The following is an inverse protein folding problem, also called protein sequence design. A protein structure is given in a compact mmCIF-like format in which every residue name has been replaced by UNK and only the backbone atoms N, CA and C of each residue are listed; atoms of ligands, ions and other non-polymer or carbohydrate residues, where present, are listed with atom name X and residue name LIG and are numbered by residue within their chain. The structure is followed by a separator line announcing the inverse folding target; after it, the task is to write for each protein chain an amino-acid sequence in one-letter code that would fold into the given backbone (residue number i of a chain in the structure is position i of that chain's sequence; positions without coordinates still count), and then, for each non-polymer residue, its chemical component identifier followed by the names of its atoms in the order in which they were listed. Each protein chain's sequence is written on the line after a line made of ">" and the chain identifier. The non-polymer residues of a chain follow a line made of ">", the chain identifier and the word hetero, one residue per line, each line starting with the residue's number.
data_IF_042395724999
#
_entry.id   IF_042395724999
#
_cell.length_a   1.000
_cell.length_b   1.000
_cell.length_c   1.000
_cell.angle_alpha   90.00
_cell.angle_beta   90.00
_cell.angle_gamma   90.00
#
_symmetry.space_group_name_H-M   'P 1'
#
loop_
_entity.id
_entity.type
_entity.pdbx_description
1 polymer ?
#
# COMPACT_ATOMS: atom_id res chain seq x y z
N UNK A 1 43.18 28.13 56.57
CA UNK A 1 42.18 27.17 57.49
C UNK A 1 41.61 26.20 56.92
N UNK A 2 42.20 25.12 56.81
CA UNK A 2 42.07 23.53 57.00
C UNK A 2 40.51 22.82 56.30
N UNK A 3 40.48 23.06 55.12
CA UNK A 3 41.44 21.72 54.57
C UNK A 3 40.97 20.06 54.55
N UNK A 4 40.71 19.03 54.00
CA UNK A 4 40.75 17.90 53.63
C UNK A 4 39.60 17.64 52.81
N UNK A 5 39.70 17.37 51.59
CA UNK A 5 40.35 16.12 50.71
C UNK A 5 38.98 15.53 50.12
N UNK A 6 39.05 14.94 48.98
CA UNK A 6 39.49 14.56 47.82
C UNK A 6 39.72 13.21 48.02
N UNK A 7 39.16 12.82 47.31
CA UNK A 7 38.74 10.81 46.69
C UNK A 7 38.74 10.96 45.30
N UNK A 8 39.50 10.60 44.19
CA UNK A 8 38.95 10.48 43.09
C UNK A 8 38.99 8.65 42.80
N UNK A 9 38.15 8.14 41.87
CA UNK A 9 37.97 6.78 41.33
C UNK A 9 37.70 7.03 40.30
N UNK A 10 38.97 6.50 39.57
CA UNK A 10 39.20 6.47 38.06
C UNK A 10 38.92 4.96 38.18
N UNK A 11 38.93 4.70 36.49
CA UNK A 11 38.73 3.75 35.68
C UNK A 11 38.68 2.37 36.34
N UNK A 12 37.71 1.46 35.56
CA UNK A 12 38.50 0.31 34.87
C UNK A 12 37.84 -0.07 33.16
N UNK A 13 38.78 0.46 32.11
CA UNK A 13 38.88 -0.09 31.11
C UNK A 13 38.89 -1.61 31.19
N UNK A 14 38.52 -2.32 30.72
CA UNK A 14 39.12 -3.68 30.00
C UNK A 14 38.52 -4.24 28.88
N UNK A 15 39.73 -3.42 28.32
CA UNK A 15 40.22 -4.38 26.67
C UNK A 15 40.58 -5.82 26.55
N UNK A 16 40.21 -6.37 26.50
CA UNK A 16 41.43 -7.51 25.71
C UNK A 16 40.19 -8.25 24.70
N UNK A 17 41.33 -7.92 23.49
CA UNK A 17 41.51 -8.36 22.40
C UNK A 17 42.38 -9.84 22.25
N UNK A 18 42.99 -11.07 21.74
CA UNK A 18 42.91 -11.01 20.50
C UNK A 18 43.19 -12.71 20.05
N UNK A 19 42.55 -13.28 19.13
CA UNK A 19 43.11 -14.03 18.39
C UNK A 19 43.11 -14.69 17.53
N UNK A 20 42.60 -13.99 16.20
CA UNK A 20 43.38 -14.72 14.46
C UNK A 20 43.77 -15.94 14.62
N UNK A 21 42.81 -16.67 13.50
CA UNK A 21 43.67 -17.58 12.75
C UNK A 21 43.08 -17.51 11.30
N UNK A 22 44.21 -17.06 10.34
CA UNK A 22 44.18 -16.27 8.84
C UNK A 22 43.91 -17.41 8.18
N UNK A 23 43.51 -17.43 7.40
CA UNK A 23 43.81 -18.14 5.61
C UNK A 23 43.22 -19.21 4.81
N UNK A 24 43.07 -19.18 3.30
CA UNK A 24 43.44 -18.22 2.60
C UNK A 24 42.48 -18.23 1.69
N UNK A 25 42.39 -17.08 0.86
CA UNK A 25 41.40 -16.95 -0.47
C UNK A 25 41.73 -18.14 -1.59
N UNK A 26 40.86 -18.40 -2.34
CA UNK A 26 40.65 -18.69 -3.64
C UNK A 26 39.75 -18.04 -4.32
N UNK A 27 39.74 -17.33 -5.62
CA UNK A 27 38.69 -16.49 -6.63
C UNK A 27 38.18 -17.99 -7.30
N UNK A 28 37.19 -17.28 -7.77
CA UNK A 28 36.33 -17.79 -9.15
C UNK A 28 34.96 -18.74 -8.56
N UNK A 29 33.55 -17.84 -8.95
CA UNK A 29 32.62 -18.55 -9.85
C UNK A 29 31.65 -16.95 -9.83
N UNK A 30 31.69 -16.92 -11.16
CA UNK A 30 30.20 -16.40 -11.67
C UNK A 30 29.27 -17.09 -11.78
N UNK A 31 28.16 -16.75 -11.28
CA UNK A 31 27.12 -17.23 -11.73
C UNK A 31 25.11 -16.95 -11.11
N UNK A 32 24.65 -16.34 -11.73
CA UNK A 32 23.27 -15.16 -11.74
C UNK A 32 22.57 -16.47 -10.73
N UNK A 33 21.58 -15.51 -10.17
CA UNK A 33 20.79 -15.87 -9.26
C UNK A 33 19.76 -16.20 -9.66
N UNK A 34 19.57 -17.30 -9.89
CA UNK A 34 17.74 -17.71 -10.56
C UNK A 34 16.95 -18.02 -9.67
N UNK A 35 15.71 -17.62 -9.66
CA UNK A 35 14.59 -17.84 -9.01
C UNK A 35 14.43 -19.23 -7.83
N UNK A 36 14.46 -18.84 -6.79
CA UNK A 36 13.71 -19.89 -6.02
C UNK A 36 13.31 -19.51 -4.85
N UNK A 37 12.45 -19.51 -4.27
CA UNK A 37 12.03 -19.64 -3.12
C UNK A 37 10.31 -19.48 -2.72
N UNK A 38 9.53 -20.00 -3.47
CA UNK A 38 7.76 -19.82 -4.03
C UNK A 38 7.75 -20.85 -2.44
N UNK A 39 7.02 -20.64 -1.66
CA UNK A 39 6.48 -21.70 -0.03
C UNK A 39 5.74 -22.04 -0.78
N UNK A 40 6.30 -23.60 -0.60
CA UNK A 40 5.02 -24.45 -1.07
C UNK A 40 3.46 -25.08 0.01
N UNK A 41 2.72 -24.56 -0.18
CA UNK A 41 2.00 -24.86 0.30
C UNK A 41 0.03 -25.04 0.46
N UNK A 42 0.24 -26.56 0.60
CA UNK A 42 -1.06 -26.68 -0.11
C UNK A 42 -2.29 -26.65 -0.67
N UNK A 43 -2.68 -26.09 -1.40
CA UNK A 43 -4.22 -26.65 -2.36
C UNK A 43 -4.05 -28.19 -1.67
N UNK A 44 -5.23 -28.76 -1.64
CA UNK A 44 -5.68 -29.62 -1.00
C UNK A 44 -5.85 -30.80 -1.64
N UNK A 45 -5.28 -32.23 -1.48
CA UNK A 45 -4.71 -33.13 -2.48
C UNK A 45 -6.27 -33.63 -2.71
N UNK A 46 -6.74 -33.37 -3.73
CA UNK A 46 -7.94 -34.02 -4.25
C UNK A 46 -7.19 -34.23 -5.70
N UNK A 47 -7.24 -36.09 -6.40
CA UNK A 47 -7.03 -36.70 -7.28
C UNK A 47 -7.51 -35.92 -8.58
N UNK A 48 -7.22 -35.00 -8.77
CA UNK A 48 -8.44 -34.59 -10.09
C UNK A 48 -7.65 -35.10 -11.02
N UNK A 49 -8.65 -36.24 -11.55
CA UNK A 49 -8.46 -37.13 -13.04
C UNK A 49 -8.06 -36.33 -14.01
N UNK A 50 -7.38 -37.09 -15.15
CA UNK A 50 -6.79 -36.27 -16.02
C UNK A 50 -7.68 -36.79 -17.58
N UNK A 51 -8.86 -38.09 -17.26
CA UNK A 51 -9.52 -38.19 -17.69
C UNK A 51 -10.73 -37.47 -18.24
N UNK A 52 -10.98 -36.82 -16.79
CA UNK A 52 -12.31 -35.69 -16.53
C UNK A 52 -12.08 -34.73 -17.61
N UNK A 53 -10.92 -34.34 -17.18
CA UNK A 53 -10.53 -32.81 -17.88
C UNK A 53 -10.22 -32.78 -18.86
N UNK A 54 -9.80 -33.85 -20.03
CA UNK A 54 -9.92 -34.06 -21.22
C UNK A 54 -11.63 -34.37 -21.78
N UNK A 55 -12.15 -34.99 -21.05
CA UNK A 55 -13.92 -35.21 -21.31
C UNK A 55 -14.17 -33.70 -21.49
N UNK A 56 -14.41 -32.67 -20.28
CA UNK A 56 -14.55 -31.79 -20.31
C UNK A 56 -14.57 -30.63 -21.45
N UNK A 57 -13.19 -31.05 -22.27
CA UNK A 57 -12.99 -29.84 -23.30
C UNK A 57 -13.98 -29.60 -24.84
N UNK A 58 -14.88 -30.66 -24.25
CA UNK A 58 -15.97 -30.86 -25.56
C UNK A 58 -17.34 -30.11 -25.24
N UNK A 59 -17.74 -30.23 -24.03
CA UNK A 59 -19.24 -29.54 -23.63
C UNK A 59 -19.84 -27.71 -23.96
N UNK A 60 -20.33 -28.17 -24.33
CA UNK A 60 -20.75 -26.49 -24.77
C UNK A 60 -20.99 -25.62 -23.41
N UNK A 61 -20.53 -24.45 -22.70
CA UNK A 61 -21.30 -23.97 -21.51
C UNK A 61 -22.08 -23.35 -21.88
N UNK A 62 -23.05 -23.76 -21.16
CA UNK A 62 -25.00 -22.22 -21.46
C UNK A 62 -23.91 -21.55 -20.20
N UNK A 63 -24.12 -19.75 -21.09
CA UNK A 63 -23.55 -18.82 -20.47
C UNK A 63 -24.66 -18.33 -19.93
N UNK A 64 -25.94 -18.49 -19.64
CA UNK A 64 -27.21 -18.38 -18.83
C UNK A 64 -27.09 -18.98 -17.43
N UNK A 65 -26.41 -20.18 -17.16
CA UNK A 65 -26.04 -20.66 -15.81
C UNK A 65 -24.76 -20.71 -15.38
N UNK A 66 -24.87 -19.95 -14.37
CA UNK A 66 -23.34 -19.25 -13.64
C UNK A 66 -22.73 -20.37 -12.80
N UNK A 67 -23.17 -21.38 -12.66
CA UNK A 67 -22.46 -22.52 -11.91
C UNK A 67 -21.81 -23.61 -13.05
N UNK A 68 -21.96 -23.21 -14.04
CA UNK A 68 -21.61 -24.29 -15.13
C UNK A 68 -20.39 -23.24 -16.03
N UNK A 69 -20.64 -22.10 -15.50
CA UNK A 69 -19.37 -21.28 -16.03
C UNK A 69 -18.64 -21.29 -14.85
N UNK A 70 -18.42 -21.39 -13.64
CA UNK A 70 -17.96 -21.09 -13.10
C UNK A 70 -17.11 -22.80 -13.04
N UNK A 71 -18.03 -23.89 -12.64
CA UNK A 71 -17.09 -24.68 -13.07
C UNK A 71 -16.73 -24.81 -14.22
N UNK A 72 -16.62 -24.55 -15.39
CA UNK A 72 -15.77 -24.13 -16.75
C UNK A 72 -14.64 -23.19 -16.46
N UNK A 73 -14.43 -22.26 -15.25
CA UNK A 73 -13.41 -21.50 -15.51
C UNK A 73 -12.67 -22.44 -14.25
N UNK A 74 -12.68 -23.25 -13.27
CA UNK A 74 -12.01 -24.21 -11.84
C UNK A 74 -11.38 -25.34 -13.06
N UNK A 75 -12.17 -25.74 -14.59
CA UNK A 75 -11.81 -26.94 -15.13
C UNK A 75 -10.29 -26.18 -16.04
N UNK A 76 -10.76 -24.74 -16.51
CA UNK A 76 -9.51 -24.14 -17.56
C UNK A 76 -8.31 -23.76 -16.62
N UNK A 77 -8.72 -23.63 -14.97
CA UNK A 77 -7.40 -23.35 -14.30
C UNK A 77 -6.96 -24.56 -14.10
N UNK A 78 -7.46 -25.70 -13.80
CA UNK A 78 -6.90 -27.52 -14.05
C UNK A 78 -5.92 -27.34 -14.96
N UNK A 79 -6.37 -26.91 -16.26
CA UNK A 79 -5.71 -27.42 -17.14
C UNK A 79 -4.49 -26.20 -17.06
N UNK A 80 -4.63 -24.83 -17.12
CA UNK A 80 -3.68 -23.96 -16.97
C UNK A 80 -1.99 -24.59 -16.47
N UNK A 81 -2.71 -25.10 -14.93
CA UNK A 81 -1.92 -25.10 -13.74
C UNK A 81 -0.86 -26.15 -14.50
N UNK A 82 -1.77 -27.83 -15.08
CA UNK A 82 -0.91 -28.59 -15.25
C UNK A 82 -0.06 -28.34 -17.07
N UNK A 83 0.16 -27.57 -17.80
CA UNK A 83 0.05 -27.20 -18.85
C UNK A 83 0.78 -28.05 -19.70
N UNK A 84 2.00 -28.24 -18.59
CA UNK A 84 3.62 -29.42 -19.65
C UNK A 84 3.02 -30.92 -19.35
N UNK A 85 2.49 -31.23 -18.63
CA UNK A 85 1.79 -32.30 -18.28
C UNK A 85 0.72 -33.23 -19.24
N UNK A 86 0.29 -32.00 -19.76
CA UNK A 86 -1.25 -32.58 -20.77
C UNK A 86 -1.23 -31.98 -21.82
N UNK A 87 -1.46 -33.27 -23.03
CA UNK A 87 -1.79 -33.31 -24.41
C UNK A 87 -2.89 -32.35 -24.65
N UNK A 88 -2.84 -31.48 -25.07
CA UNK A 88 -4.29 -30.71 -25.29
C UNK A 88 -4.68 -30.17 -26.67
N UNK A 89 -5.67 -30.22 -27.19
CA UNK A 89 -5.70 -30.23 -28.94
C UNK A 89 -5.89 -28.34 -29.05
N UNK A 90 -5.75 -27.87 -27.99
CA UNK A 90 -5.95 -25.60 -28.09
C UNK A 90 -4.68 -25.26 -28.03
N UNK A 91 -4.24 -23.98 -28.03
CA UNK A 91 -3.41 -23.80 -27.73
C UNK A 91 -3.65 -22.59 -26.75
N UNK A 92 -2.45 -22.28 -25.60
CA UNK A 92 -2.66 -21.61 -24.07
C UNK A 92 -3.53 -20.20 -24.43
N UNK A 93 -2.86 -19.99 -25.59
CA UNK A 93 -3.70 -18.60 -25.83
C UNK A 93 -5.66 -18.26 -25.76
N UNK A 94 -5.96 -19.51 -26.62
CA UNK A 94 -7.12 -19.76 -26.85
C UNK A 94 -8.15 -20.29 -25.41
N UNK A 95 -7.30 -20.95 -24.45
CA UNK A 95 -7.82 -21.08 -23.31
C UNK A 95 -7.84 -19.99 -22.42
N UNK A 96 -6.78 -18.96 -22.74
CA UNK A 96 -6.97 -17.66 -21.54
C UNK A 96 -8.08 -16.65 -22.21
N UNK A 97 -8.11 -17.05 -23.47
CA UNK A 97 -8.73 -16.37 -24.14
C UNK A 97 -10.16 -16.02 -23.93
N UNK A 98 -10.63 -17.71 -23.65
CA UNK A 98 -12.03 -18.32 -23.15
C UNK A 98 -12.17 -18.16 -21.98
N UNK A 99 -11.14 -18.10 -20.84
CA UNK A 99 -11.07 -17.73 -19.50
C UNK A 99 -11.49 -15.80 -19.06
N UNK A 100 -11.14 -15.28 -20.12
CA UNK A 100 -11.18 -13.43 -19.99
C UNK A 100 -13.01 -13.38 -19.93
N UNK A 101 -13.47 -14.13 -21.56
CA UNK A 101 -15.04 -13.90 -22.16
C UNK A 101 -15.50 -14.59 -20.26
N UNK A 102 -14.96 -15.75 -19.23
CA UNK A 102 -15.94 -16.34 -18.98
C UNK A 102 -16.10 -15.38 -17.33
N UNK A 103 -15.00 -14.66 -17.49
CA UNK A 103 -14.74 -14.36 -15.78
C UNK A 103 -15.73 -12.78 -16.30
N UNK A 104 -15.73 -12.07 -17.19
CA UNK A 104 -16.78 -10.91 -17.86
C UNK A 104 -17.93 -11.27 -17.72
N UNK A 105 -18.42 -13.03 -18.49
CA UNK A 105 -19.44 -12.88 -17.58
C UNK A 105 -19.95 -13.35 -16.17
N UNK A 106 -18.77 -13.99 -15.40
CA UNK A 106 -19.40 -14.85 -14.13
C UNK A 106 -19.51 -13.47 -13.36
N UNK A 107 -18.06 -12.48 -13.59
CA UNK A 107 -17.75 -11.43 -12.46
C UNK A 107 -18.28 -10.21 -12.26
N UNK A 108 -18.95 -10.29 -13.64
CA UNK A 108 -19.13 -9.20 -13.82
C UNK A 108 -18.56 -7.94 -14.51
N UNK A 109 -17.24 -7.76 -15.28
CA UNK A 109 -16.18 -6.96 -15.64
C UNK A 109 -16.26 -6.52 -16.65
N UNK A 110 -15.82 -5.50 -16.97
CA UNK A 110 -15.83 -4.98 -18.57
C UNK A 110 -14.13 -5.86 -19.33
N UNK A 111 -14.41 -6.10 -20.87
CA UNK A 111 -13.45 -6.78 -21.16
C UNK A 111 -12.07 -6.17 -20.92
N UNK A 112 -12.31 -5.09 -20.99
CA UNK A 112 -11.27 -4.16 -20.69
C UNK A 112 -10.20 -3.99 -19.52
N UNK A 113 -10.90 -4.19 -18.65
CA UNK A 113 -10.04 -4.57 -17.25
C UNK A 113 -9.84 -6.45 -16.86
N UNK A 114 -11.20 -6.60 -17.57
CA UNK A 114 -10.72 -8.15 -17.41
C UNK A 114 -9.31 -8.77 -18.00
N UNK A 115 -9.12 -8.25 -19.11
CA UNK A 115 -7.96 -8.30 -19.93
C UNK A 115 -6.67 -7.70 -19.49
N UNK A 116 -6.80 -6.25 -18.37
CA UNK A 116 -6.08 -5.71 -17.88
C UNK A 116 -5.47 -6.21 -16.45
N UNK A 117 -6.39 -7.21 -16.07
CA UNK A 117 -6.02 -8.09 -14.40
C UNK A 117 -5.41 -9.05 -15.09
N UNK A 118 -5.41 -9.81 -15.86
CA UNK A 118 -4.74 -10.77 -16.53
C UNK A 118 -3.22 -10.62 -17.32
N UNK A 119 -3.24 -9.44 -17.23
CA UNK A 119 -1.91 -8.93 -17.43
C UNK A 119 -0.88 -8.78 -16.47
N UNK A 120 -2.04 -8.64 -15.19
CA UNK A 120 -1.08 -7.95 -14.10
C UNK A 120 -0.91 -9.49 -13.18
N UNK A 121 -1.91 -10.49 -13.15
CA UNK A 121 -1.48 -11.73 -12.48
C UNK A 121 -1.25 -12.84 -13.52
N UNK A 122 -0.86 -14.03 -13.18
CA UNK A 122 -1.09 -15.06 -13.98
C UNK A 122 -2.23 -15.64 -13.75
N UNK A 123 -2.60 -16.34 -14.97
CA UNK A 123 -4.39 -16.70 -14.46
C UNK A 123 -4.93 -17.33 -13.73
N UNK A 124 -3.87 -18.10 -12.67
CA UNK A 124 -4.82 -18.99 -11.25
C UNK A 124 -4.98 -17.75 -10.28
N UNK A 125 -4.20 -16.45 -10.04
CA UNK A 125 -3.72 -15.75 -8.98
C UNK A 125 -4.69 -14.78 -9.43
N UNK A 126 -5.21 -14.48 -11.28
CA UNK A 126 -6.23 -13.10 -11.72
C UNK A 126 -7.20 -14.22 -10.90
N UNK A 127 -7.78 -15.53 -10.65
CA UNK A 127 -9.46 -15.78 -10.28
C UNK A 127 -8.93 -16.02 -9.17
N UNK A 128 -8.08 -16.04 -7.95
CA UNK A 128 -7.96 -15.89 -7.13
C UNK A 128 -8.42 -14.35 -6.38
N UNK A 129 -7.56 -13.34 -7.13
CA UNK A 129 -7.97 -11.97 -7.17
C UNK A 129 -9.64 -11.67 -7.38
N UNK A 130 -10.11 -12.23 -8.48
CA UNK A 130 -11.59 -12.07 -8.50
C UNK A 130 -12.35 -12.51 -7.44
N UNK A 131 -12.48 -13.85 -7.04
CA UNK A 131 -12.92 -14.40 -6.23
C UNK A 131 -13.02 -13.44 -4.66
N UNK A 132 -11.84 -13.39 -4.42
CA UNK A 132 -11.40 -12.52 -3.53
C UNK A 132 -12.34 -10.54 -3.03
N UNK A 133 -12.50 -10.63 -4.40
CA UNK A 133 -13.24 -9.22 -4.83
C UNK A 133 -14.92 -9.42 -4.48
N UNK A 134 -15.74 -10.49 -4.64
CA UNK A 134 -16.97 -11.60 -4.51
C UNK A 134 -17.25 -11.16 -2.57
N UNK A 135 -16.07 -11.61 -2.46
CA UNK A 135 -15.67 -11.73 -0.62
C UNK A 135 -16.10 -10.02 0.21
N UNK A 136 -16.96 -9.78 0.71
CA UNK A 136 -16.69 -8.81 1.96
C UNK A 136 -15.40 -8.71 2.43
N UNK A 137 -14.81 -7.74 2.81
CA UNK A 137 -13.37 -7.77 3.40
C UNK A 137 -13.70 -7.44 4.77
N UNK A 138 -13.35 -7.93 6.33
CA UNK A 138 -13.21 -8.05 7.44
C UNK A 138 -13.67 -6.60 7.88
N UNK A 139 -14.31 -6.02 8.34
CA UNK A 139 -14.74 -4.56 9.16
C UNK A 139 -13.51 -4.51 10.30
N UNK A 140 -12.49 -3.35 9.98
CA UNK A 140 -11.69 -3.07 10.49
C UNK A 140 -11.56 -1.71 11.27
N UNK A 141 -11.08 -1.23 12.41
CA UNK A 141 -11.12 -0.02 13.18
C UNK A 141 -9.84 0.44 13.62
N UNK A 142 -9.84 1.74 13.78
CA UNK A 142 -8.45 2.28 14.38
C UNK A 142 -8.64 2.94 15.68
N UNK A 143 -8.02 2.28 16.88
CA UNK A 143 -8.31 3.17 17.90
C UNK A 143 -7.27 4.41 17.86
N UNK A 144 -8.19 5.50 18.60
CA UNK A 144 -7.61 6.41 18.74
C UNK A 144 -6.75 6.64 20.24
N UNK A 145 -6.05 6.47 19.85
CA UNK A 145 -4.60 6.31 21.30
C UNK A 145 -4.80 7.68 21.93
N UNK A 146 -5.45 9.33 21.20
CA UNK A 146 -4.99 10.19 22.35
C UNK A 146 -6.28 9.79 23.25
N UNK A 147 -7.13 9.32 23.18
CA UNK A 147 -8.43 9.14 24.23
C UNK A 147 -8.31 7.51 25.17
N UNK A 148 -7.83 6.76 24.15
CA UNK A 148 -7.99 5.27 24.72
C UNK A 148 -6.76 4.29 24.27
N UNK A 149 -6.59 3.12 25.06
CA UNK A 149 -5.69 2.25 24.57
C UNK A 149 -6.17 0.85 24.14
N UNK A 150 -5.44 0.41 22.94
CA UNK A 150 -5.96 -0.48 22.06
C UNK A 150 -7.13 -1.79 22.99
N UNK A 151 -6.26 -2.32 24.24
CA UNK A 151 -6.70 -3.15 24.95
C UNK A 151 -7.78 -2.82 25.75
N UNK A 152 -7.93 -1.48 25.71
CA UNK A 152 -9.06 -1.09 26.81
C UNK A 152 -10.43 -1.05 26.26
N UNK A 153 -10.23 -0.62 24.71
CA UNK A 153 -11.30 0.17 23.87
C UNK A 153 -11.85 -1.74 23.42
N UNK A 154 -10.84 -2.95 22.93
CA UNK A 154 -10.81 -3.93 23.14
C UNK A 154 -11.91 -4.65 23.87
N UNK A 155 -11.79 -4.53 25.35
CA UNK A 155 -12.68 -4.78 26.50
C UNK A 155 -14.15 -4.62 26.17
N UNK A 156 -14.01 -2.73 26.55
CA UNK A 156 -15.45 -2.38 26.08
C UNK A 156 -16.33 -2.44 25.13
N UNK A 157 -15.41 -2.78 23.84
CA UNK A 157 -16.25 -3.22 22.49
C UNK A 157 -16.88 -5.57 23.20
N UNK A 158 -15.95 -6.06 23.41
CA UNK A 158 -16.46 -7.37 23.97
C UNK A 158 -17.53 -6.94 25.13
N UNK A 159 -17.50 -5.72 26.06
CA UNK A 159 -18.88 -5.68 26.62
C UNK A 159 -19.61 -5.18 26.25
N UNK A 160 -19.99 -5.31 25.03
CA UNK A 160 -20.90 -4.93 24.26
C UNK A 160 -21.95 -5.88 23.55
N UNK A 161 -20.78 -7.14 23.18
CA UNK A 161 -20.80 -8.01 22.47
C UNK A 161 -20.42 -7.96 21.02
N UNK A 162 -19.36 -7.69 20.72
CA UNK A 162 -18.54 -7.28 19.92
C UNK A 162 -17.58 -8.49 19.78
N UNK A 163 -17.02 -9.55 18.52
CA UNK A 163 -16.03 -10.11 18.86
C UNK A 163 -15.18 -9.45 18.02
N UNK A 164 -13.87 -8.88 18.93
CA UNK A 164 -12.66 -8.20 17.99
C UNK A 164 -11.78 -8.60 18.72
N UNK A 165 -10.32 -8.71 17.10
CA UNK A 165 -8.82 -8.79 17.52
C UNK A 165 -8.12 -7.84 17.06
N UNK A 166 -6.75 -8.03 17.33
CA UNK A 166 -5.68 -7.37 16.48
C UNK A 166 -5.69 -7.80 15.44
N UNK A 167 -5.65 -6.81 14.40
CA UNK A 167 -5.10 -6.90 12.93
C UNK A 167 -3.56 -7.62 12.40
N UNK A 168 -2.83 -7.74 13.95
CA UNK A 168 -1.66 -8.25 13.45
C UNK A 168 -0.54 -7.10 14.43
N UNK A 169 0.92 -8.12 14.37
CA UNK A 169 1.71 -7.05 15.08
C UNK A 169 2.59 -5.84 14.61
N UNK A 170 2.23 -5.74 13.26
CA UNK A 170 3.06 -4.39 12.45
C UNK A 170 1.99 -3.16 12.79
N UNK A 171 0.86 -3.66 13.54
CA UNK A 171 -0.21 -1.99 14.39
C UNK A 171 -0.14 -2.80 15.58
N UNK A 172 -0.25 -1.15 16.15
CA UNK A 172 -0.74 -1.33 17.54
C UNK A 172 -2.23 -0.39 17.71
N UNK A 173 -2.24 0.03 17.28
CA UNK A 173 -3.87 0.73 16.75
C UNK A 173 -4.99 -0.08 16.24
N UNK A 174 -4.93 -0.95 15.63
CA UNK A 174 -5.76 -1.63 14.54
C UNK A 174 -6.31 -2.61 15.11
N UNK A 175 -7.46 -3.02 15.34
CA UNK A 175 -8.97 -3.76 15.59
C UNK A 175 -9.38 -4.39 14.48
N UNK A 176 -9.64 -5.93 14.13
CA UNK A 176 -10.78 -6.69 13.18
C UNK A 176 -12.39 -6.63 14.19
N UNK A 177 -13.04 -6.12 13.58
CA UNK A 177 -14.31 -6.88 13.88
C UNK A 177 -15.20 -7.63 13.20
N UNK A 178 -14.92 -9.21 14.10
CA UNK A 178 -15.48 -10.47 13.09
C UNK A 178 -16.89 -10.34 13.30
N UNK A 179 -17.56 -9.66 14.20
CA UNK A 179 -19.13 -9.69 14.57
C UNK A 179 -19.46 -8.67 15.55
N UNK A 180 -20.76 -8.24 15.72
CA UNK A 180 -21.15 -7.61 16.92
C UNK A 180 -22.32 -7.27 16.73
N UNK A 181 -23.41 -7.93 17.73
CA UNK A 181 -25.02 -7.07 17.95
C UNK A 181 -25.03 -5.84 18.06
N UNK A 182 -23.87 -4.97 18.17
CA UNK A 182 -24.19 -3.17 18.50
C UNK A 182 -23.22 -2.88 16.57
N UNK A 183 -24.47 -2.04 16.13
CA UNK A 183 -23.65 -1.74 15.32
C UNK A 183 -22.68 -0.38 15.69
N UNK A 184 -21.61 -1.13 14.86
CA UNK A 184 -20.00 -0.33 15.23
C UNK A 184 -19.91 0.92 15.00
N UNK A 185 -20.68 1.56 14.38
CA UNK A 185 -20.68 2.96 13.65
C UNK A 185 -21.72 3.44 14.84
N UNK A 186 -22.62 3.07 15.84
CA UNK A 186 -23.23 4.04 16.56
C UNK A 186 -23.33 3.56 18.00
N UNK A 187 -22.09 3.45 18.54
CA UNK A 187 -21.67 3.15 19.90
C UNK A 187 -21.42 4.25 20.43
N UNK A 188 -21.49 4.49 21.98
CA UNK A 188 -20.90 5.41 22.41
C UNK A 188 -19.21 5.73 22.43
N UNK A 189 -18.72 4.71 22.19
CA UNK A 189 -17.03 4.68 21.76
C UNK A 189 -16.77 5.61 20.39
N UNK A 190 -17.59 4.86 19.53
CA UNK A 190 -17.67 5.66 18.11
C UNK A 190 -18.25 6.77 18.40
N UNK A 191 -18.86 7.38 18.82
CA UNK A 191 -19.34 9.37 18.94
C UNK A 191 -17.95 9.55 20.04
N UNK A 192 -17.78 9.62 21.03
CA UNK A 192 -16.53 9.86 21.52
C UNK A 192 -15.54 9.82 21.01
N UNK A 193 -15.50 9.12 19.98
CA UNK A 193 -14.22 9.53 19.31
C UNK A 193 -13.27 9.02 19.40
N UNK A 194 -13.39 7.09 20.28
CA UNK A 194 -12.50 6.55 20.65
C UNK A 194 -11.86 5.78 19.85
N UNK A 195 -12.60 5.73 18.28
CA UNK A 195 -11.89 4.58 17.27
C UNK A 195 -12.40 5.62 16.14
N UNK A 196 -12.01 4.99 14.97
CA UNK A 196 -12.79 5.14 13.80
C UNK A 196 -12.32 4.49 12.65
N UNK A 197 -14.13 3.85 11.71
CA UNK A 197 -13.61 2.69 10.76
C UNK A 197 -13.25 3.09 10.03
N UNK A 198 -12.37 2.59 9.79
CA UNK A 198 -11.00 2.86 8.63
C UNK A 198 -10.23 1.42 8.16
N UNK A 199 -10.28 1.18 7.17
CA UNK A 199 -9.45 0.26 6.65
C UNK A 199 -7.96 -0.59 6.76
N UNK A 200 -7.57 -1.36 7.42
CA UNK A 200 -6.28 -1.69 7.69
C UNK A 200 -5.08 -1.21 6.71
N UNK A 201 -5.25 -1.63 5.35
CA UNK A 201 -4.35 -0.84 4.39
C UNK A 201 -4.55 0.55 4.63
N UNK A 202 -5.64 1.16 5.16
CA UNK A 202 -5.24 2.81 5.39
C UNK A 202 -4.62 3.59 6.36
N UNK A 203 -3.70 2.48 7.47
CA UNK A 203 -3.25 2.59 8.19
C UNK A 203 -1.43 2.65 7.83
N UNK A 204 -1.12 2.04 6.81
CA UNK A 204 0.34 1.53 6.20
C UNK A 204 0.75 2.88 5.80
N UNK A 205 -0.04 3.98 5.36
CA UNK A 205 0.73 4.96 4.63
C UNK A 205 1.18 6.07 5.75
N UNK A 206 0.07 6.32 7.05
CA UNK A 206 0.74 7.06 7.86
C UNK A 206 1.89 6.33 9.08
N UNK A 207 1.72 5.07 9.30
CA UNK A 207 2.67 4.72 9.70
C UNK A 207 4.39 4.53 9.20
N UNK A 208 3.94 4.07 7.86
CA UNK A 208 5.37 4.58 7.20
C UNK A 208 5.46 5.96 6.83
N UNK A 209 5.05 6.88 6.82
CA UNK A 209 5.37 8.87 7.19
C UNK A 209 5.79 8.61 8.46
N UNK A 210 5.49 7.97 9.20
CA UNK A 210 6.03 8.07 11.21
C UNK A 210 6.09 9.32 11.31
N UNK A 211 4.97 10.50 11.29
CA UNK A 211 5.41 11.76 11.81
C UNK A 211 5.26 11.85 13.19
N UNK A 212 6.48 12.94 13.23
CA UNK A 212 7.13 13.58 14.67
C UNK A 212 6.14 14.04 15.37
N UNK A 213 5.71 14.73 16.85
CA UNK A 213 5.31 15.59 17.58
C UNK A 213 6.60 16.73 16.94
N UNK A 214 6.08 17.84 16.81
CA UNK A 214 6.68 19.30 16.54
C UNK A 214 7.01 19.36 15.25
N UNK A 215 6.60 18.69 14.45
CA UNK A 215 6.97 18.72 13.24
C UNK A 215 5.54 19.90 12.06
N UNK A 216 5.73 20.45 11.00
CA UNK A 216 5.15 20.56 10.19
C UNK A 216 4.76 19.53 9.53
N UNK A 217 3.24 18.92 9.14
CA UNK A 217 3.39 17.79 8.35
C UNK A 217 1.92 18.11 7.68
N UNK A 218 2.10 18.09 6.07
CA UNK A 218 0.81 17.74 5.21
C UNK A 218 0.01 16.60 4.49
N UNK A 219 -1.36 16.36 5.01
CA UNK A 219 -2.19 15.86 4.00
C UNK A 219 -2.62 16.60 2.88
N UNK A 220 -2.21 15.88 2.19
CA UNK A 220 -2.51 16.56 0.80
C UNK A 220 -3.89 16.25 -0.03
N UNK A 221 -4.21 15.28 0.17
CA UNK A 221 -5.46 14.70 0.05
C UNK A 221 -6.49 13.99 0.85
N UNK A 222 -7.11 14.97 1.87
CA UNK A 222 -7.16 14.63 3.55
C UNK A 222 -8.51 14.08 3.51
N UNK A 223 -9.90 14.24 2.85
CA UNK A 223 -11.08 13.79 2.99
C UNK A 223 -11.30 12.46 3.03
N UNK A 224 -11.96 11.12 3.70
CA UNK A 224 -12.69 12.32 4.57
C UNK A 224 -11.94 12.19 6.12
N UNK A 225 -10.67 12.22 6.20
CA UNK A 225 -10.13 12.43 7.34
C UNK A 225 -9.62 10.72 8.43
N UNK A 226 -9.71 9.81 7.87
CA UNK A 226 -9.01 8.94 8.52
C UNK A 226 -7.55 8.82 8.67
N UNK A 227 -6.75 9.13 7.74
CA UNK A 227 -5.45 9.32 7.52
C UNK A 227 -5.04 10.30 8.09
N UNK A 228 -5.70 11.69 7.79
CA UNK A 228 -5.30 12.97 8.82
C UNK A 228 -5.51 12.57 10.44
N UNK A 229 -6.43 12.25 11.08
CA UNK A 229 -6.53 11.58 12.30
C UNK A 229 -5.24 11.25 12.68
N UNK A 230 -5.18 10.01 11.99
CA UNK A 230 -3.93 9.28 12.52
C UNK A 230 -2.85 9.90 12.27
N UNK A 231 -2.14 10.76 11.64
CA UNK A 231 -1.45 11.55 11.59
C UNK A 231 -1.60 12.55 13.07
N UNK A 232 -2.42 13.57 13.38
CA UNK A 232 -2.71 14.03 14.44
C UNK A 232 -1.99 13.34 15.36
N UNK A 233 -2.59 12.15 15.91
CA UNK A 233 -2.68 10.90 16.66
C UNK A 233 -1.60 11.26 16.90
N UNK A 234 -0.42 10.37 15.82
CA UNK A 234 0.86 9.98 15.91
C UNK A 234 1.66 11.15 16.36
N UNK A 235 1.51 12.30 15.95
CA UNK A 235 1.78 13.74 16.08
C UNK A 235 1.71 14.73 18.14
N UNK A 236 0.83 13.47 18.78
CA UNK A 236 -0.05 13.83 20.36
C UNK A 236 -0.35 15.15 20.02
N UNK A 237 -0.95 15.81 19.05
CA UNK A 237 -1.57 17.12 19.13
C UNK A 237 -0.48 18.24 19.17
N UNK A 238 0.72 17.84 19.01
CA UNK A 238 1.57 19.19 18.68
C UNK A 238 1.91 19.42 17.22
N UNK A 239 2.87 20.52 17.11
CA UNK A 239 3.23 20.76 15.52
C UNK A 239 2.05 21.09 14.82
N UNK A 240 2.02 21.41 13.71
CA UNK A 240 0.85 21.99 12.77
C UNK A 240 1.22 20.64 11.60
N UNK A 241 -0.51 20.18 11.65
CA UNK A 241 -0.72 19.54 10.46
C UNK A 241 -1.94 20.23 9.37
N UNK A 242 -1.51 20.16 8.07
CA UNK A 242 -2.42 20.77 7.40
C UNK A 242 -3.18 19.74 6.57
N UNK A 243 -4.66 19.82 6.49
CA UNK A 243 -5.42 18.85 6.12
C UNK A 243 -6.34 19.62 4.95
N UNK A 244 -5.54 19.11 3.15
CA UNK A 244 -6.25 19.68 2.26
C UNK A 244 -6.73 19.03 2.01
N UNK A 245 -8.21 18.99 0.76
CA UNK A 245 -9.02 18.47 0.05
C UNK A 245 -9.44 19.43 -1.21
N UNK A 246 -9.43 19.01 -2.12
CA UNK A 246 -10.16 19.68 -3.17
C UNK A 246 -11.25 20.08 -3.61
N UNK A 247 -11.96 19.05 -2.96
CA UNK A 247 -13.26 18.60 -2.82
C UNK A 247 -14.18 19.09 -1.64
N UNK A 248 -14.60 20.37 -1.50
CA UNK A 248 -14.82 21.06 -0.44
C UNK A 248 -16.25 20.56 0.10
N UNK A 249 -17.30 19.56 -0.69
CA UNK A 249 -18.25 19.00 -0.19
C UNK A 249 -17.41 17.86 0.96
N UNK A 250 -16.81 16.90 0.27
CA UNK A 250 -15.57 15.81 1.48
C UNK A 250 -15.06 16.86 2.66
N UNK A 251 -14.83 18.13 2.50
CA UNK A 251 -13.81 18.74 3.67
C UNK A 251 -15.04 18.76 4.95
N UNK A 252 -16.25 18.86 4.47
CA UNK A 252 -17.35 18.16 5.79
C UNK A 252 -17.22 17.50 6.61
N UNK A 253 -16.29 16.16 6.03
CA UNK A 253 -16.64 14.85 6.64
C UNK A 253 -15.48 15.08 7.03
N UNK A 254 -14.33 15.82 6.67
CA UNK A 254 -13.14 16.06 7.19
C UNK A 254 -13.04 16.37 8.44
N UNK A 255 -13.74 17.74 8.62
CA UNK A 255 -14.07 18.50 9.78
C UNK A 255 -14.48 17.95 10.87
N UNK A 256 -15.70 17.36 10.58
CA UNK A 256 -16.25 15.97 11.09
C UNK A 256 -16.04 14.93 12.29
N UNK A 257 -14.92 14.23 11.43
CA UNK A 257 -14.10 13.61 12.34
C UNK A 257 -12.52 13.79 12.88
N UNK A 258 -12.11 15.60 12.19
CA UNK A 258 -11.64 16.20 13.40
C UNK A 258 -11.81 16.50 14.54
N UNK A 259 -12.88 17.30 14.61
CA UNK A 259 -13.29 17.43 15.76
C UNK A 259 -13.71 16.22 16.63
N UNK A 260 -14.45 15.17 16.20
CA UNK A 260 -15.17 14.01 16.65
C UNK A 260 -13.71 13.17 17.24
N UNK A 261 -12.76 13.20 16.96
CA UNK A 261 -11.29 12.14 17.18
C UNK A 261 -10.21 13.18 17.76
N UNK A 262 -11.18 14.77 18.34
CA UNK A 262 -10.07 15.51 19.05
C UNK A 262 -8.58 16.02 18.58
N UNK A 263 -8.68 16.02 17.11
CA UNK A 263 -7.33 16.24 16.96
C UNK A 263 -7.62 18.05 16.54
N UNK A 264 -6.75 18.95 17.89
CA UNK A 264 -6.00 20.11 17.88
C UNK A 264 -5.09 21.01 17.43
N UNK A 265 -4.26 20.35 15.82
CA UNK A 265 -3.29 21.00 16.06
C UNK A 265 -3.37 21.19 13.78
N UNK A 266 -4.31 20.78 13.63
CA UNK A 266 -5.04 20.92 12.22
C UNK A 266 -5.62 21.80 12.02
N UNK A 267 -5.42 22.40 10.57
CA UNK A 267 -5.57 23.46 10.39
C UNK A 267 -6.03 22.96 8.32
N UNK A 268 -7.80 23.13 8.36
CA UNK A 268 -8.02 22.38 6.86
C UNK A 268 -8.25 22.99 6.23
N UNK A 269 -8.00 22.55 4.74
CA UNK A 269 -7.51 23.68 3.61
C UNK A 269 -8.29 23.22 2.37
N UNK A 270 -8.59 23.73 1.39
CA UNK A 270 -9.83 23.69 0.13
C UNK A 270 -8.81 24.40 -0.90
N UNK A 271 -7.86 23.67 -1.65
CA UNK A 271 -6.95 23.98 -2.55
C UNK A 271 -6.93 23.23 -3.47
N UNK A 272 -6.60 23.58 -4.88
CA UNK A 272 -6.03 21.98 -5.85
C UNK A 272 -4.59 21.91 -5.13
N UNK A 273 -3.96 20.70 -5.68
CA UNK A 273 -2.24 20.41 -4.99
C UNK A 273 -1.58 20.82 -5.16
N UNK A 274 -1.39 21.55 -6.71
CA UNK A 274 -0.47 22.24 -7.46
C UNK A 274 -0.78 23.50 -6.70
N UNK A 275 -1.71 24.27 -6.03
CA UNK A 275 -1.79 25.74 -5.99
C UNK A 275 -1.01 26.08 -4.24
N UNK A 276 -0.79 24.77 -3.41
CA UNK A 276 -0.47 24.55 -2.22
C UNK A 276 0.54 24.98 -1.89
N UNK A 277 1.49 24.54 -3.20
CA UNK A 277 3.40 25.25 -3.35
C UNK A 277 3.39 26.61 -2.79
N UNK A 278 2.20 27.63 -3.21
CA UNK A 278 2.39 29.36 -3.25
C UNK A 278 1.88 29.86 -1.90
N UNK A 279 1.42 28.89 -1.07
CA UNK A 279 0.18 29.40 -0.01
C UNK A 279 0.74 28.42 0.79
N UNK A 280 1.49 27.41 1.21
CA UNK A 280 1.95 26.90 2.30
C UNK A 280 2.99 26.87 2.33
N UNK A 281 3.91 26.61 3.87
CA UNK A 281 4.95 26.60 4.21
C UNK A 281 5.81 25.37 3.58
N UNK A 282 7.27 25.61 3.63
CA UNK A 282 7.95 23.98 3.42
C UNK A 282 7.65 22.87 4.56
N UNK A 283 7.08 22.00 4.05
CA UNK A 283 7.30 20.54 5.03
C UNK A 283 7.73 19.94 5.50
N UNK A 284 7.88 19.83 6.80
CA UNK A 284 9.44 18.47 7.53
C UNK A 284 8.18 16.82 6.44
N UNK A 285 7.30 16.74 6.85
CA UNK A 285 6.36 15.42 5.75
C UNK A 285 4.98 15.87 5.11
N UNK A 286 4.92 15.16 4.06
CA UNK A 286 4.00 14.74 3.18
C UNK A 286 3.66 13.85 2.76
N UNK A 287 1.60 13.42 3.22
CA UNK A 287 1.11 12.26 2.75
C UNK A 287 0.45 12.86 1.76
N UNK A 288 0.77 11.79 0.17
CA UNK A 288 -0.11 12.23 -0.54
C UNK A 288 -0.35 10.55 -0.62
N UNK A 289 -2.31 10.51 -0.31
CA UNK A 289 -2.78 9.28 -0.55
C UNK A 289 -3.84 10.34 -1.82
N UNK A 290 -3.34 10.06 -3.02
CA UNK A 290 -3.52 10.14 -4.29
C UNK A 290 -5.08 9.98 -4.97
N UNK A 291 -5.66 10.75 -5.57
CA UNK A 291 -7.16 10.43 -6.28
C UNK A 291 -6.63 9.59 -7.02
N UNK A 292 -7.26 8.18 -6.79
CA UNK A 292 -6.73 7.09 -8.08
C UNK A 292 -8.32 6.22 -8.86
N UNK A 293 -7.94 5.64 -9.41
CA UNK A 293 -8.90 4.97 -10.19
C UNK A 293 -9.99 4.29 -9.21
N UNK A 294 -9.41 3.28 -8.03
CA UNK A 294 -10.14 2.49 -6.80
C UNK A 294 -10.36 1.16 -7.52
N UNK A 295 -9.27 0.45 -8.11
CA UNK A 295 -9.13 -0.48 -8.55
C UNK A 295 -8.75 -1.94 -7.16
N UNK A 296 -8.14 -1.17 -6.44
CA UNK A 296 -8.21 -1.93 -5.43
C UNK A 296 -9.14 -2.18 -4.38
N UNK A 297 -10.29 -1.44 -4.51
CA UNK A 297 -11.65 -1.12 -3.37
C UNK A 297 -12.78 -1.97 -4.35
N UNK A 298 -12.27 -2.67 -5.31
CA UNK A 298 -13.84 -2.91 -5.69
C UNK A 298 -14.65 -4.44 -4.91
N UNK A 299 -14.20 -4.83 -3.94
CA UNK A 299 -15.12 -5.49 -2.75
C UNK A 299 -15.85 -4.48 -1.89
N UNK A 300 -15.83 -3.53 -2.15
CA UNK A 300 -16.78 -2.05 -1.17
C UNK A 300 -17.11 -1.58 -2.32
N UNK A 301 -16.91 -0.63 -3.52
CA UNK A 301 -17.86 -0.58 -4.57
C UNK A 301 -17.28 -1.41 -5.98
N UNK A 302 -17.76 -2.15 -6.26
CA UNK A 302 -18.68 -3.07 -7.57
C UNK A 302 -18.66 -2.40 -8.48
N UNK A 303 -19.15 -1.29 -8.74
CA UNK A 303 -19.28 -0.23 -9.66
C UNK A 303 -18.20 0.32 -10.56
N UNK A 304 -16.95 0.02 -9.77
CA UNK A 304 -15.53 -0.09 -10.69
C UNK A 304 -15.77 -0.75 -11.72
N UNK A 305 -16.02 -2.03 -11.46
CA UNK A 305 -15.98 -3.04 -12.32
C UNK A 305 -16.27 -2.43 -14.02
N UNK A 306 -17.27 -1.86 -13.93
CA UNK A 306 -18.03 -1.49 -15.15
C UNK A 306 -17.56 0.01 -15.42
N UNK A 307 -17.36 1.21 -14.31
CA UNK A 307 -16.87 2.51 -14.55
C UNK A 307 -15.61 2.66 -15.43
N UNK A 308 -14.71 2.14 -14.53
CA UNK A 308 -13.15 2.10 -15.20
C UNK A 308 -12.53 1.52 -16.36
N UNK A 309 -11.95 2.57 -17.32
CA UNK A 309 -11.47 1.97 -18.43
C UNK A 309 -9.79 2.58 -17.93
N UNK A 310 -8.97 2.45 -18.89
CA UNK A 310 -7.48 2.61 -19.47
C UNK A 310 -7.16 4.13 -19.47
N UNK A 311 -8.18 4.69 -19.90
CA UNK A 311 -8.26 5.73 -20.10
C UNK A 311 -8.33 6.44 -18.77
N UNK A 312 -9.04 6.32 -17.89
CA UNK A 312 -9.09 6.70 -16.54
C UNK A 312 -7.94 6.54 -15.91
N UNK A 313 -7.02 5.82 -15.54
CA UNK A 313 -5.98 4.93 -15.14
C UNK A 313 -4.92 6.23 -15.88
N UNK A 314 -4.57 6.40 -16.84
CA UNK A 314 -3.79 7.31 -17.68
C UNK A 314 -4.24 8.92 -16.99
N UNK A 315 -5.83 9.41 -16.78
CA UNK A 315 -5.91 10.30 -16.16
C UNK A 315 -5.45 10.64 -15.04
N UNK A 316 -5.66 9.38 -13.82
CA UNK A 316 -5.47 9.53 -12.83
C UNK A 316 -3.83 9.72 -12.53
N UNK A 317 -3.56 8.99 -13.01
CA UNK A 317 -1.60 8.55 -13.54
C UNK A 317 -1.02 10.31 -13.83
N UNK A 318 -1.92 10.87 -14.66
CA UNK A 318 -1.12 12.42 -15.02
C UNK A 318 -1.60 13.24 -13.78
N UNK A 319 -2.70 13.39 -13.19
CA UNK A 319 -3.01 13.53 -12.15
C UNK A 319 -1.68 14.32 -10.86
N UNK A 320 -2.09 12.71 -10.66
CA UNK A 320 -0.84 12.18 -9.16
C UNK A 320 0.43 12.53 -9.66
N UNK A 321 1.10 12.58 -10.81
CA UNK A 321 2.61 12.98 -11.32
C UNK A 321 2.16 14.04 -10.71
N UNK A 322 1.37 15.00 -11.25
CA UNK A 322 1.31 16.65 -11.02
C UNK A 322 1.30 16.93 -9.69
N UNK A 323 0.35 15.82 -8.45
CA UNK A 323 0.59 16.12 -7.24
C UNK A 323 1.79 15.68 -6.58
N UNK A 324 2.42 14.84 -6.90
CA UNK A 324 3.56 14.17 -6.57
C UNK A 324 5.00 15.73 -6.63
N UNK A 325 4.68 16.39 -7.87
CA UNK A 325 5.70 17.12 -8.24
C UNK A 325 5.29 18.16 -7.02
N UNK A 326 4.82 18.37 -7.39
CA UNK A 326 3.67 19.78 -6.12
C UNK A 326 4.35 19.13 -4.62
N UNK A 327 3.98 18.22 -4.39
CA UNK A 327 4.94 17.52 -2.97
C UNK A 327 6.12 17.52 -3.13
N UNK A 328 6.61 17.18 -3.71
CA UNK A 328 8.43 17.30 -3.89
C UNK A 328 9.00 18.69 -3.80
N UNK A 329 8.21 19.34 -4.42
CA UNK A 329 8.10 21.10 -4.02
C UNK A 329 7.89 21.66 -3.20
N UNK A 330 7.18 21.20 -2.29
CA UNK A 330 6.88 21.66 -0.74
C UNK A 330 7.38 21.00 0.21
N UNK A 331 8.15 19.70 -0.01
CA UNK A 331 8.95 19.08 0.94
C UNK A 331 10.21 20.14 1.17
N UNK A 332 11.12 19.68 2.47
CA UNK A 332 12.17 20.23 2.74
C UNK A 332 13.23 19.73 2.45
N UNK A 333 14.47 19.67 2.05
CA UNK A 333 15.29 18.89 2.46
C UNK A 333 15.33 17.61 3.40
N UNK A 334 15.63 16.57 2.99
CA UNK A 334 15.37 15.98 4.17
C UNK A 334 14.52 15.38 4.64
N UNK A 335 13.30 16.34 4.06
CA UNK A 335 11.94 15.99 4.47
C UNK A 335 11.28 14.52 3.80
N UNK A 336 10.34 14.07 3.64
CA UNK A 336 9.25 12.75 3.89
C UNK A 336 8.41 12.63 3.08
N UNK A 337 8.10 12.01 1.93
CA UNK A 337 6.95 12.01 1.26
C UNK A 337 6.33 10.70 1.23
N UNK A 338 5.43 10.11 1.73
CA UNK A 338 4.92 8.90 1.08
C UNK A 338 3.08 9.29 0.27
N UNK A 339 3.48 8.32 -0.77
CA UNK A 339 2.77 8.38 -1.39
C UNK A 339 2.10 6.99 -1.79
N UNK A 340 1.14 7.03 -1.68
CA UNK A 340 0.13 5.65 -1.42
C UNK A 340 -1.57 6.11 -2.47
N UNK A 341 -1.81 4.94 -3.02
CA UNK A 341 -3.40 4.77 -3.97
C UNK A 341 -4.43 3.70 -3.20
N UNK A 342 -5.24 3.66 -3.34
CA UNK A 342 -5.75 2.43 -3.45
C UNK A 342 -6.27 1.98 -4.99
N UNK A 343 -5.45 1.82 -5.97
CA UNK A 343 -5.37 1.41 -7.22
C UNK A 343 -4.19 0.65 -7.30
N UNK A 344 -4.45 -0.95 -8.36
CA UNK A 344 -3.71 -2.23 -8.70
C UNK A 344 -2.85 -1.78 -9.63
N UNK A 345 -3.26 -0.67 -10.39
CA UNK A 345 -2.67 -0.41 -11.34
C UNK A 345 -0.94 -0.02 -11.64
N UNK A 346 -0.66 -0.15 -12.82
CA UNK A 346 1.14 0.03 -12.82
C UNK A 346 1.14 1.56 -13.35
N UNK A 347 0.31 1.93 -13.66
CA UNK A 347 0.09 3.34 -14.43
C UNK A 347 0.03 4.72 -13.32
N UNK A 348 -0.42 4.43 -12.43
CA UNK A 348 -0.74 4.89 -11.12
C UNK A 348 0.14 4.95 -10.10
N UNK A 349 0.90 3.77 -10.20
CA UNK A 349 1.81 3.36 -9.31
C UNK A 349 3.00 3.09 -9.62
N UNK A 350 3.81 2.75 -9.96
CA UNK A 350 5.35 2.33 -10.51
C UNK A 350 5.22 3.03 -11.51
N UNK A 351 5.04 3.39 -12.30
CA UNK A 351 4.87 4.45 -13.41
C UNK A 351 5.16 5.84 -12.22
N UNK A 352 3.99 5.98 -11.63
CA UNK A 352 4.36 7.88 -11.22
C UNK A 352 4.88 7.53 -10.35
N UNK A 353 5.71 6.75 -9.29
CA UNK A 353 6.77 6.52 -8.92
C UNK A 353 8.34 6.33 -9.74
N UNK A 354 8.68 6.02 -10.51
CA UNK A 354 9.53 5.91 -11.46
C UNK A 354 9.65 7.13 -12.40
N UNK A 355 8.74 8.17 -12.59
CA UNK A 355 8.36 9.48 -12.95
C UNK A 355 9.55 10.61 -12.18
N UNK A 356 8.85 10.25 -11.13
CA UNK A 356 9.51 11.56 -9.82
C UNK A 356 11.01 10.77 -9.48
N UNK A 357 11.60 9.39 -9.55
CA UNK A 357 12.61 9.26 -8.97
C UNK A 357 13.47 9.65 -10.23
N UNK A 358 13.47 9.88 -11.76
CA UNK A 358 14.19 10.23 -12.88
C UNK A 358 14.24 11.78 -12.76
N UNK A 359 12.89 12.60 -12.65
CA UNK A 359 12.80 13.73 -13.01
C UNK A 359 13.12 14.68 -11.47
N UNK A 360 13.64 14.01 -10.21
CA UNK A 360 13.92 14.61 -9.15
C UNK A 360 15.03 14.28 -8.13
N UNK A 361 15.20 15.36 -7.19
CA UNK A 361 16.16 14.62 -6.65
C UNK A 361 15.95 13.72 -5.45
N UNK A 362 15.28 13.06 -5.34
CA UNK A 362 14.48 11.86 -4.21
C UNK A 362 15.20 10.35 -4.23
N UNK A 363 15.23 9.79 -3.64
CA UNK A 363 15.34 8.28 -3.10
C UNK A 363 14.00 7.72 -2.72
N UNK A 364 13.88 6.29 -2.81
CA UNK A 364 12.97 5.53 -2.34
C UNK A 364 13.72 5.34 -1.06
N UNK A 365 12.98 5.20 0.16
CA UNK A 365 13.74 4.46 1.29
C UNK A 365 12.67 3.20 1.96
N UNK A 366 12.86 2.53 2.70
CA UNK A 366 12.30 1.33 3.04
C UNK A 366 10.95 1.84 3.63
N UNK A 367 9.84 1.56 3.84
CA UNK A 367 8.52 1.55 5.11
C UNK A 367 8.73 1.82 6.31
N UNK A 368 9.60 0.82 6.86
CA UNK A 368 9.80 0.43 8.10
C UNK A 368 8.80 -0.25 8.82
N UNK A 369 7.85 -1.35 8.08
CA UNK A 369 7.28 -2.18 7.92
C UNK A 369 7.28 -3.44 7.26
N UNK A 370 7.45 -4.54 7.69
CA UNK A 370 7.57 -5.90 6.79
C UNK A 370 5.79 -6.71 6.81
N UNK A 371 5.30 -5.55 6.07
CA UNK A 371 4.16 -6.37 5.52
C UNK A 371 4.21 -6.08 3.75
N UNK A 372 3.21 -7.08 2.82
CA UNK A 372 2.94 -6.54 1.65
C UNK A 372 3.89 -7.15 0.79
N UNK A 373 3.56 -7.12 -0.58
CA UNK A 373 4.58 -8.01 -1.36
C UNK A 373 5.10 -6.77 -2.11
N UNK A 374 6.89 -7.60 -2.68
CA UNK A 374 7.52 -6.52 -3.26
C UNK A 374 6.72 -5.53 -4.77
N UNK A 375 6.92 -4.56 -5.06
CA UNK A 375 6.39 -3.89 -6.15
C UNK A 375 6.99 -4.30 -7.20
N UNK A 376 6.55 -4.06 -8.81
CA UNK A 376 6.57 -4.42 -9.97
C UNK A 376 8.18 -4.05 -10.45
N UNK A 377 9.11 -5.12 -10.79
CA UNK A 377 10.52 -4.63 -11.12
C UNK A 377 10.54 -4.09 -12.94
N UNK A 378 9.36 -4.83 -13.13
CA UNK A 378 9.09 -4.49 -14.94
C UNK A 378 7.80 -4.84 -14.82
N UNK A 379 6.84 -4.30 -16.21
CA UNK A 379 5.65 -4.62 -16.78
C UNK A 379 5.96 -4.45 -18.16
N UNK A 380 5.41 -5.30 -18.80
CA UNK A 380 5.25 -5.52 -20.30
C UNK A 380 6.34 -4.48 -21.16
N UNK A 381 7.72 -5.37 -20.88
CA UNK A 381 9.13 -4.90 -21.80
C UNK A 381 9.38 -3.41 -20.92
N UNK A 382 8.86 -2.42 -19.87
CA UNK A 382 8.86 -1.22 -19.60
C UNK A 382 9.94 -2.21 -17.90
N UNK A 383 10.97 -1.58 -18.05
CA UNK A 383 11.77 -1.64 -16.68
C UNK A 383 11.83 -0.15 -15.78
N UNK A 384 11.41 -0.43 -14.58
CA UNK A 384 11.44 -0.01 -13.17
C UNK A 384 12.89 0.59 -13.06
N UNK A 385 12.78 1.27 -11.86
CA UNK A 385 14.05 2.09 -11.18
C UNK A 385 14.09 0.78 -10.34
N UNK A 386 15.53 0.02 -9.82
CA UNK A 386 16.12 -0.79 -9.03
C UNK A 386 15.10 -1.07 -7.43
N UNK A 387 15.10 0.36 -7.21
CA UNK A 387 14.66 0.84 -6.12
C UNK A 387 12.67 0.67 -5.66
N UNK A 388 12.41 0.74 -6.68
CA UNK A 388 11.04 0.15 -6.73
C UNK A 388 10.97 -0.73 -6.42
N UNK A 389 10.79 -2.02 -6.94
CA UNK A 389 11.21 -3.53 -6.16
C UNK A 389 11.02 -3.68 -5.31
N UNK A 390 12.21 -3.51 -4.69
CA UNK A 390 12.94 -3.31 -3.23
C UNK A 390 12.64 -2.85 -2.28
N UNK A 391 11.61 -1.28 -2.09
CA UNK A 391 11.25 -0.23 -0.85
C UNK A 391 9.99 0.05 -1.45
N UNK A 392 9.29 -0.23 -1.88
CA UNK A 392 7.81 0.37 -2.56
C UNK A 392 7.01 -1.32 -1.90
N UNK A 393 5.68 -1.42 -1.81
CA UNK A 393 4.95 -2.21 -1.64
C UNK A 393 3.73 -2.06 -2.48
N UNK A 394 3.06 -3.44 -2.56
CA UNK A 394 1.59 -3.98 -2.92
C UNK A 394 0.88 -4.71 -2.01
N UNK A 395 -0.52 -4.39 -1.79
CA UNK A 395 -1.56 -5.29 -1.08
C UNK A 395 -2.66 -5.61 -1.89
N UNK A 396 -2.91 -7.04 -1.69
CA UNK A 396 -3.61 -7.38 -2.71
C UNK A 396 -4.71 -8.10 -1.69
N UNK A 397 -6.01 -8.57 -2.07
CA UNK A 397 -7.36 -9.05 -1.42
C UNK A 397 -6.74 -10.04 -1.19
N UNK A 398 -6.97 -11.51 -2.42
CA UNK A 398 -6.34 -12.66 -1.93
C UNK A 398 -5.09 -13.38 -1.38
N UNK A 399 -4.13 -12.23 -1.33
CA UNK A 399 -3.42 -12.09 -0.64
C UNK A 399 -2.91 -12.31 0.71
N UNK A 400 -3.41 -10.92 1.61
CA UNK A 400 -3.52 -10.42 2.53
C UNK A 400 -4.58 -9.84 3.83
N UNK A 401 -5.91 -10.47 2.65
CA UNK A 401 -7.17 -10.33 3.33
C UNK A 401 -7.22 -8.51 3.60
N UNK A 402 -7.08 -8.01 2.58
CA UNK A 402 -6.78 -5.99 2.77
C UNK A 402 -7.23 -5.59 1.53
N UNK A 403 -7.55 -4.72 1.67
CA UNK A 403 -8.24 -3.47 0.07
C UNK A 403 -6.80 -3.50 -0.68
N UNK A 404 -6.96 -3.71 -2.05
CA UNK A 404 -6.18 -3.32 -2.58
C UNK A 404 -5.29 -1.96 -2.77
N UNK A 405 -3.83 -2.25 -2.76
CA UNK A 405 -3.20 -1.07 -2.06
C UNK A 405 -1.25 -0.56 -2.29
N UNK A 406 -1.11 0.55 -2.71
CA UNK A 406 0.74 0.59 -2.84
C UNK A 406 0.58 1.71 -2.12
N UNK A 407 2.13 1.69 -1.38
CA UNK A 407 2.90 2.36 -0.66
C UNK A 407 4.40 2.47 -1.25
N UNK A 408 5.03 4.17 -1.48
CA UNK A 408 5.96 3.97 -1.45
C UNK A 408 6.60 5.25 -1.07
N UNK A 409 7.83 5.22 -0.34
CA UNK A 409 7.97 6.41 1.08
C UNK A 409 9.27 7.08 0.37
N UNK A 410 8.97 8.21 -0.14
CA UNK A 410 10.04 8.69 -0.41
C UNK A 410 11.20 9.82 0.23
N UNK A 411 12.11 10.16 0.22
CA UNK A 411 12.87 11.09 0.85
C UNK A 411 13.52 12.12 0.00
N UNK A 412 13.50 13.58 0.12
CA UNK A 412 14.01 14.28 -0.50
C UNK A 412 15.55 14.91 -0.59
N UNK A 413 16.10 14.18 -1.76
CA UNK A 413 18.03 15.18 -1.14
C UNK A 413 18.33 16.39 -1.62
N UNK A 414 18.83 16.70 -0.63
CA UNK A 414 19.68 18.30 -0.85
C UNK A 414 19.97 18.48 -2.30
N UNK A 415 19.82 19.80 -2.60
CA UNK A 415 20.27 19.83 -3.67
C UNK A 415 21.97 20.16 -3.11
N UNK A 416 22.95 19.64 -3.84
CA UNK A 416 24.36 19.69 -3.45
C UNK A 416 24.74 21.00 -4.47
N UNK A 417 25.16 22.11 -3.83
CA UNK A 417 25.34 23.58 -4.13
C UNK A 417 26.88 22.64 -5.41
N UNK A 418 26.06 22.94 -6.92
CA UNK A 418 27.55 22.64 -7.48
C UNK A 418 28.20 24.03 -7.37
N UNK A 419 29.17 24.33 -6.59
CA UNK A 419 30.59 25.02 -6.96
C UNK A 419 30.87 25.10 -8.07
N UNK A 420 30.62 26.07 -9.12
CA UNK A 420 30.93 26.67 -9.75
C UNK A 420 32.01 27.07 -9.78
N UNK A 421 32.99 26.32 -9.31
CA UNK A 421 34.44 26.68 -9.26
C UNK A 421 35.00 27.45 -10.97
N UNK A 422 34.73 28.59 -10.69
CA UNK A 422 35.27 29.36 -12.05
C UNK A 422 36.34 29.82 -11.81
N UNK A 423 37.44 28.73 -11.82
CA UNK A 423 38.86 28.99 -12.31
C UNK A 423 39.14 29.82 -13.49
N UNK A 424 39.07 31.21 -12.88
CA UNK A 424 39.48 32.02 -13.86
C UNK A 424 41.10 31.73 -13.87
N UNK A 425 41.30 31.37 -15.34
CA UNK A 425 42.95 30.93 -15.65
C UNK A 425 42.85 32.61 -15.86
N UNK A 426 43.82 33.11 -15.24
CA UNK A 426 44.51 34.30 -15.83
C UNK A 426 46.13 33.74 -16.43
N UNK A 427 46.25 33.28 -17.56
CA UNK A 427 47.62 33.47 -18.10
C UNK A 427 48.21 34.15 -18.60
N UNK A 428 49.06 35.01 -18.62
CA UNK A 428 49.95 35.84 -19.62
C UNK A 428 50.24 35.53 -21.02
#
# INVERSE_FOLDING_TARGET
>A
MIHFGGEVLSEKLVSESDSSEDLPETDEFSETPQDSTVDNFNLASDSVNLDEITEAEGRSVDLMDLSSVKERIENICGILSKWKALDTKRSRESYIDELKKLVTVYYGYSEELSDYFFKLFNPLEAIQFFDANEQPLPLTIRTNTLKTKRKDLAVSLINRGANVDPIGDWTKEGLVVHSSKVPIGATPEYLAGHYILQSASSLIPVLSLAPRPNELVLDMCAAPGGKTTHIGQLMNNTGILFANDSNKSRCKSLVSNIHRLGILNSIVCNYKGDELVRVLPKMDRILLDAPCSGLGVISRDPSIKVKRGLKDLQRNSNLQKQLLTASINLVKPNGIIVYSTCSLSIEENEQVIHYAIRKFNVKLVPLGLEIGTPAFSSFRGRKFHPSIAKFARRFYPHKHSLDGFFVAKLIKLPNSHIHQNHHTNTDK
#
